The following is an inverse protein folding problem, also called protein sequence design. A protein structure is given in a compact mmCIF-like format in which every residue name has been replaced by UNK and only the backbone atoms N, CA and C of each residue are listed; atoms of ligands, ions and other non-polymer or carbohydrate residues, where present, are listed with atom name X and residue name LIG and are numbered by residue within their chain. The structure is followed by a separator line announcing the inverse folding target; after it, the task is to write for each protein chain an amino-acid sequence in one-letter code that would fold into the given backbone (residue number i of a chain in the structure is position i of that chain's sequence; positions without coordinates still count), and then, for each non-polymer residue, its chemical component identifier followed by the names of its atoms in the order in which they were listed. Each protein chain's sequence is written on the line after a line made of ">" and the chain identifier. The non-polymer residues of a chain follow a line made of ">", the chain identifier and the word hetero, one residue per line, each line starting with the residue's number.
data_IF_188600462812
#
_entry.id   IF_188600462812
#
_cell.length_a   1.000
_cell.length_b   1.000
_cell.length_c   1.000
_cell.angle_alpha   90.00
_cell.angle_beta   90.00
_cell.angle_gamma   90.00
#
_symmetry.space_group_name_H-M   'P 1'
#
loop_
_entity.id
_entity.type
_entity.pdbx_description
1 polymer ?
#
# COMPACT_ATOMS: atom_id res chain seq x y z
N UNK A 1 10.64 -18.37 1.67
CA UNK A 1 10.29 -16.85 1.57
C UNK A 1 9.21 -16.65 0.82
N UNK A 2 8.00 -16.79 1.76
CA UNK A 2 6.53 -16.73 0.98
C UNK A 2 6.30 -15.04 0.24
N UNK A 3 6.36 -15.30 -0.52
CA UNK A 3 5.97 -13.93 -1.64
C UNK A 3 4.42 -13.63 -1.14
N UNK A 4 4.59 -12.41 -0.55
CA UNK A 4 3.09 -12.20 -0.21
C UNK A 4 2.69 -11.47 -1.16
N UNK A 5 1.46 -12.13 -1.88
CA UNK A 5 0.72 -12.16 -3.23
C UNK A 5 -0.45 -10.81 -2.41
N UNK A 6 -0.49 -9.56 -3.29
CA UNK A 6 -1.48 -8.63 -3.32
C UNK A 6 -2.06 -8.97 -4.15
N UNK A 7 -3.62 -9.31 -3.47
CA UNK A 7 -4.58 -9.08 -4.59
C UNK A 7 -4.92 -7.68 -4.92
N UNK A 8 -5.75 -7.60 -6.42
CA UNK A 8 -5.82 -6.25 -6.81
C UNK A 8 -6.94 -5.23 -5.63
N UNK A 9 -7.79 -5.87 -5.06
CA UNK A 9 -8.38 -5.90 -3.97
C UNK A 9 -8.18 -5.29 -2.75
N UNK A 10 -6.79 -5.69 -1.96
CA UNK A 10 -5.93 -5.29 -1.12
C UNK A 10 -5.06 -3.91 -1.64
N UNK A 11 -4.75 -3.84 -2.84
CA UNK A 11 -4.15 -2.78 -3.25
C UNK A 11 -5.10 -1.46 -3.45
N UNK A 12 -6.13 -2.01 -3.73
CA UNK A 12 -7.10 -0.99 -3.98
C UNK A 12 -7.59 -0.19 -2.67
N UNK A 13 -7.45 -1.33 -1.79
CA UNK A 13 -7.76 -0.57 -0.22
C UNK A 13 -6.59 0.41 0.20
N UNK A 14 -5.08 0.09 -0.43
CA UNK A 14 -4.27 0.81 0.35
C UNK A 14 -3.89 1.79 -0.67
N UNK A 15 -4.34 1.83 -1.74
CA UNK A 15 -4.47 3.22 -2.63
C UNK A 15 -5.89 4.55 -2.11
N UNK A 16 -7.03 3.79 -1.54
CA UNK A 16 -7.29 4.33 -0.97
C UNK A 16 -7.21 4.78 0.01
N UNK A 17 -6.95 4.28 1.22
CA UNK A 17 -6.43 4.79 2.29
C UNK A 17 -5.36 5.46 2.02
N UNK A 18 -4.76 6.20 1.47
CA UNK A 18 -3.20 6.58 0.77
C UNK A 18 -3.96 8.34 -0.08
N UNK A 19 -5.25 8.07 -0.23
CA UNK A 19 -5.98 9.01 -1.28
C UNK A 19 -7.04 9.71 -0.40
N UNK A 20 -7.09 9.13 0.99
CA UNK A 20 -8.20 9.28 2.09
C UNK A 20 -7.17 10.93 2.90
N UNK A 21 -6.11 10.57 2.67
CA UNK A 21 -5.54 11.82 3.12
C UNK A 21 -5.68 11.68 4.62
N UNK A 22 -5.43 10.50 5.42
CA UNK A 22 -5.77 10.27 6.82
C UNK A 22 -4.48 9.61 7.29
N UNK A 23 -3.51 9.10 6.44
CA UNK A 23 -2.16 8.23 6.77
C UNK A 23 -1.37 8.82 5.57
N UNK A 24 0.01 9.20 5.64
CA UNK A 24 1.31 9.54 4.93
C UNK A 24 1.65 8.62 4.19
N UNK A 25 1.65 8.16 2.82
CA UNK A 25 2.05 7.48 2.10
C UNK A 25 3.31 6.19 2.56
N UNK A 26 4.20 7.55 3.18
CA UNK A 26 5.17 7.14 3.89
C UNK A 26 5.02 5.50 5.42
N UNK A 27 4.10 6.14 5.95
CA UNK A 27 3.66 5.74 6.99
C UNK A 27 2.44 4.11 6.50
N UNK A 28 1.93 4.46 5.92
CA UNK A 28 1.41 3.52 4.93
C UNK A 28 1.93 2.87 4.08
N UNK A 29 2.66 2.86 3.55
CA UNK A 29 3.99 2.28 3.06
C UNK A 29 4.61 1.29 4.15
N UNK A 30 5.13 2.04 5.41
CA UNK A 30 5.53 0.95 6.22
C UNK A 30 5.00 0.00 6.83
N UNK A 31 3.62 0.13 6.83
CA UNK A 31 2.12 -0.64 7.57
C UNK A 31 1.84 -1.86 6.89
N UNK A 32 2.09 -1.63 5.77
CA UNK A 32 1.60 -2.63 4.41
C UNK A 32 3.04 -3.08 4.14
N UNK A 33 4.03 -3.61 4.49
CA UNK A 33 5.36 -3.56 4.17
C UNK A 33 6.10 -3.45 2.81
N UNK A 34 4.76 -2.28 2.27
CA UNK A 34 5.24 -1.99 0.54
C UNK A 34 5.86 -1.08 0.28
N UNK A 35 7.01 -0.63 -0.67
CA UNK A 35 8.15 0.52 -1.21
C UNK A 35 6.88 1.32 -1.71
N UNK A 36 7.64 2.85 -1.47
CA UNK A 36 6.77 3.68 -2.42
C UNK A 36 6.71 3.51 -3.59
N UNK A 37 8.10 3.15 -4.21
CA UNK A 37 7.66 2.64 -5.77
C UNK A 37 6.71 1.72 -5.84
N UNK A 38 6.20 0.31 -5.22
CA UNK A 38 5.43 0.19 -5.55
C UNK A 38 3.82 0.39 -5.26
N UNK A 39 3.64 1.31 -4.69
CA UNK A 39 2.65 2.15 -4.25
C UNK A 39 2.46 2.88 -5.62
N UNK A 40 3.13 3.86 -6.46
CA UNK A 40 3.08 4.77 -7.40
C UNK A 40 3.19 3.86 -8.77
N UNK A 41 2.83 2.33 -9.05
CA UNK A 41 3.55 1.19 -9.93
C UNK A 41 2.09 0.75 -10.28
#
# INVERSE_FOLDING_TARGET
>A
MKKRQWSSQQKFRIVLEGLSGQIEISKLCSKYQLSQTQYYQ
#
